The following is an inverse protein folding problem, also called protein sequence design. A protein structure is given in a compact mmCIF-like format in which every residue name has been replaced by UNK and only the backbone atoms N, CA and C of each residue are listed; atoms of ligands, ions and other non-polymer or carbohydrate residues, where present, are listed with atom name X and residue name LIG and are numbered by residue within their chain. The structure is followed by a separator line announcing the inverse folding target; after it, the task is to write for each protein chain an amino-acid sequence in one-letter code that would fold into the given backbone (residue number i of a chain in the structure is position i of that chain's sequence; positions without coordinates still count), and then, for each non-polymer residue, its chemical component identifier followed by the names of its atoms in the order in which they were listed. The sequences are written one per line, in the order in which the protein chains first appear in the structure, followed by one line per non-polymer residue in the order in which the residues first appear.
data_IF_368197445925
#
_entry.id   IF_368197445925
#
_cell.length_a   1.000
_cell.length_b   1.000
_cell.length_c   1.000
_cell.angle_alpha   90.00
_cell.angle_beta   90.00
_cell.angle_gamma   90.00
#
_symmetry.space_group_name_H-M   'P 1'
#
loop_
_entity.id
_entity.type
_entity.pdbx_description
1 polymer ?
#
# COMPACT_ATOMS: atom_id res chain seq x y z
N UNK A 1 -10.10 -21.25 -13.35
CA UNK A 1 -11.84 -20.73 -13.73
C UNK A 1 -11.78 -19.46 -14.33
N UNK A 2 -13.05 -19.23 -14.85
CA UNK A 2 -13.02 -18.34 -15.82
C UNK A 2 -13.99 -16.89 -15.08
N UNK A 3 -13.51 -16.02 -15.49
CA UNK A 3 -14.37 -14.87 -14.67
C UNK A 3 -14.43 -13.28 -15.72
N UNK A 4 -15.25 -12.92 -15.29
CA UNK A 4 -15.87 -11.72 -15.94
C UNK A 4 -15.77 -10.46 -15.20
N UNK A 5 -15.07 -9.41 -15.50
CA UNK A 5 -14.53 -8.66 -14.59
C UNK A 5 -14.78 -6.99 -15.70
N UNK A 6 -15.90 -6.50 -14.34
CA UNK A 6 -16.10 -4.68 -14.53
C UNK A 6 -15.71 -4.13 -14.35
N UNK A 7 -14.80 -2.84 -14.19
CA UNK A 7 -14.03 -1.65 -13.56
C UNK A 7 -15.01 -0.67 -13.63
N UNK A 8 -15.84 -0.66 -12.34
CA UNK A 8 -16.24 0.71 -11.98
C UNK A 8 -15.51 2.00 -11.52
N UNK A 9 -14.66 2.03 -11.25
CA UNK A 9 -13.73 3.28 -11.34
C UNK A 9 -12.23 3.12 -10.74
N UNK A 10 -11.43 3.85 -11.14
CA UNK A 10 -10.16 3.88 -10.70
C UNK A 10 -9.54 5.09 -10.25
N UNK A 11 -9.22 5.37 -9.22
CA UNK A 11 -9.12 6.34 -8.39
C UNK A 11 -7.30 6.63 -7.84
N UNK A 12 -6.97 7.05 -8.25
CA UNK A 12 -4.91 7.94 -7.66
C UNK A 12 -5.47 8.43 -6.44
N UNK A 13 -4.71 8.21 -5.46
CA UNK A 13 -4.90 8.88 -3.57
C UNK A 13 -3.24 8.86 -3.64
N UNK A 14 -3.21 9.98 -2.69
CA UNK A 14 -2.47 9.96 -1.96
C UNK A 14 -2.02 9.84 -0.35
N UNK A 15 -3.18 9.61 0.04
CA UNK A 15 -3.19 9.06 1.41
C UNK A 15 -4.43 8.04 1.63
N UNK A 16 -4.01 7.14 2.71
CA UNK A 16 -5.35 5.76 2.33
C UNK A 16 -5.96 6.26 4.23
N UNK A 17 -7.34 6.54 3.78
CA UNK A 17 -8.09 7.28 5.08
C UNK A 17 -7.53 6.37 6.36
N UNK A 18 -7.58 5.24 6.43
CA UNK A 18 -7.77 4.54 7.80
C UNK A 18 -6.44 4.46 7.98
N UNK A 19 -5.08 4.56 7.08
CA UNK A 19 -3.49 4.20 7.45
C UNK A 19 -3.27 4.62 9.24
N UNK A 20 -3.98 5.89 9.55
CA UNK A 20 -3.39 6.36 11.42
C UNK A 20 -4.35 6.47 11.86
N UNK A 21 -4.41 5.66 13.36
CA UNK A 21 -5.72 5.90 14.21
C UNK A 21 -5.00 6.93 14.67
N UNK A 22 -6.60 7.58 15.91
CA UNK A 22 -6.42 8.48 16.78
C UNK A 22 -5.12 8.47 17.72
N UNK A 23 -5.08 7.16 18.01
CA UNK A 23 -4.02 6.59 18.98
C UNK A 23 -2.41 6.65 18.47
N UNK A 24 -2.27 6.18 16.92
CA UNK A 24 -1.05 6.67 16.68
C UNK A 24 -0.63 7.92 16.77
N UNK A 25 -1.56 8.35 16.28
CA UNK A 25 -1.14 10.09 16.68
C UNK A 25 -1.11 10.69 17.84
N UNK A 26 -1.69 10.19 19.45
CA UNK A 26 -1.47 10.56 20.34
C UNK A 26 0.05 9.98 20.89
N UNK A 27 0.06 9.04 20.53
CA UNK A 27 1.39 8.39 20.83
C UNK A 27 2.73 8.99 19.83
N UNK A 28 2.86 9.04 18.66
CA UNK A 28 3.54 9.80 17.99
C UNK A 28 3.82 11.76 18.76
N UNK A 29 3.03 11.65 18.91
CA UNK A 29 2.99 13.38 19.51
C UNK A 29 3.57 13.51 21.03
N UNK A 30 3.59 12.27 21.74
CA UNK A 30 4.25 11.90 22.78
C UNK A 30 5.80 12.00 22.29
N UNK A 31 6.00 10.83 21.40
CA UNK A 31 7.17 10.57 20.90
C UNK A 31 8.18 12.31 20.43
N UNK A 32 7.36 12.68 19.80
CA UNK A 32 8.01 14.45 19.56
C UNK A 32 7.74 15.12 20.31
N UNK A 33 7.58 15.25 21.82
CA UNK A 33 7.57 15.64 23.33
C UNK A 33 5.89 16.72 23.56
N UNK A 34 4.95 16.15 23.24
CA UNK A 34 4.14 16.67 23.00
C UNK A 34 2.61 15.80 24.10
N UNK A 35 3.10 16.45 25.08
CA UNK A 35 2.09 15.36 26.31
C UNK A 35 0.92 15.88 26.34
N UNK A 36 -0.38 14.73 26.90
CA UNK A 36 -1.72 15.36 27.11
C UNK A 36 -2.28 15.86 25.98
N UNK A 37 -2.30 15.20 24.46
CA UNK A 37 -3.35 15.62 23.25
C UNK A 37 -4.58 14.61 23.68
N UNK A 38 -4.64 13.74 24.58
CA UNK A 38 -5.84 13.04 24.13
C UNK A 38 -7.27 13.45 24.27
N UNK A 39 -7.56 14.88 24.49
CA UNK A 39 -9.02 14.94 24.45
C UNK A 39 -9.16 15.95 23.35
N UNK A 40 -8.02 16.05 22.22
CA UNK A 40 -8.51 16.85 21.17
C UNK A 40 -9.06 15.70 19.79
N UNK A 41 -9.82 16.24 18.88
CA UNK A 41 -10.54 15.30 17.69
C UNK A 41 -8.69 15.24 17.03
N UNK A 42 -9.36 14.21 16.29
CA UNK A 42 -8.50 13.70 15.15
C UNK A 42 -8.21 14.37 14.56
N UNK A 43 -8.69 15.63 13.91
CA UNK A 43 -8.34 16.38 13.10
C UNK A 43 -6.81 17.24 13.68
N UNK A 44 -7.55 17.75 14.94
CA UNK A 44 -6.59 18.45 15.63
C UNK A 44 -5.26 18.04 16.07
N UNK A 45 -5.33 16.41 16.19
CA UNK A 45 -4.32 16.05 16.85
C UNK A 45 -3.41 15.61 15.28
N UNK A 46 -3.95 15.66 14.16
CA UNK A 46 -3.13 15.59 12.92
C UNK A 46 -2.18 16.76 12.99
N UNK A 47 -3.15 18.13 12.90
CA UNK A 47 -2.45 19.28 12.81
C UNK A 47 -1.13 19.63 14.13
N UNK A 48 -1.41 19.19 15.51
CA UNK A 48 -0.22 19.01 16.12
C UNK A 48 0.49 18.17 15.94
N UNK A 49 0.03 17.38 15.33
CA UNK A 49 1.48 16.22 14.72
C UNK A 49 2.38 16.88 13.84
N UNK A 50 1.81 17.54 12.86
CA UNK A 50 2.03 17.93 11.68
C UNK A 50 3.50 18.98 12.08
N UNK A 51 2.63 20.20 13.02
CA UNK A 51 3.85 20.95 13.78
C UNK A 51 5.15 20.57 14.73
N UNK A 52 4.55 19.74 14.96
CA UNK A 52 5.63 19.01 15.89
C UNK A 52 6.58 18.02 15.31
N UNK A 53 6.17 17.48 13.95
CA UNK A 53 7.54 16.77 13.39
C UNK A 53 8.16 17.57 12.57
N UNK A 54 7.31 19.44 12.10
CA UNK A 54 8.32 20.11 11.56
C UNK A 54 9.14 20.84 12.11
N UNK A 55 9.68 20.55 13.72
CA UNK A 55 10.60 21.18 14.48
C UNK A 55 11.81 20.56 14.65
N UNK A 56 11.60 19.17 13.62
CA UNK A 56 13.14 18.48 13.59
C UNK A 56 13.47 18.15 12.09
N UNK A 57 14.58 17.62 12.21
CA UNK A 57 15.28 17.47 10.78
C UNK A 57 14.65 16.51 9.89
N UNK A 58 14.59 16.17 8.79
CA UNK A 58 13.21 15.34 7.94
C UNK A 58 13.74 13.97 8.30
N UNK A 59 15.65 13.64 8.40
CA UNK A 59 15.33 12.45 8.67
C UNK A 59 15.70 11.94 9.94
N UNK A 60 15.71 12.84 10.97
CA UNK A 60 15.09 12.50 12.57
C UNK A 60 13.83 12.28 13.19
N UNK A 61 13.16 13.00 12.63
CA UNK A 61 11.45 12.69 12.27
C UNK A 61 10.99 11.47 11.50
N UNK A 62 11.38 11.12 10.19
CA UNK A 62 11.32 9.96 9.59
C UNK A 62 11.75 8.75 10.48
N UNK A 63 13.02 8.70 11.62
CA UNK A 63 13.48 7.63 12.24
C UNK A 63 12.62 7.74 13.14
N UNK A 64 11.80 8.16 13.54
CA UNK A 64 10.90 8.48 14.90
C UNK A 64 9.74 7.80 14.72
N UNK A 65 9.09 7.93 13.42
CA UNK A 65 8.07 7.44 12.65
C UNK A 65 8.44 6.17 12.31
N UNK A 66 9.32 5.66 11.59
CA UNK A 66 9.60 4.58 11.31
C UNK A 66 10.12 3.57 12.45
N UNK A 67 10.69 3.74 13.54
CA UNK A 67 10.43 3.80 15.13
C UNK A 67 9.69 3.05 15.29
N UNK A 68 8.96 3.72 15.44
CA UNK A 68 7.17 3.44 16.23
C UNK A 68 6.58 2.50 15.77
N UNK A 69 6.40 2.22 13.98
CA UNK A 69 5.44 1.33 12.93
C UNK A 69 6.54 -0.07 12.75
N UNK A 70 8.02 0.29 12.88
CA UNK A 70 8.60 -1.18 12.14
C UNK A 70 9.89 -1.59 12.97
N UNK A 71 9.92 -0.92 14.15
CA UNK A 71 10.88 -1.35 14.92
C UNK A 71 10.59 -3.14 15.47
N UNK A 72 9.32 -3.47 15.26
CA UNK A 72 9.63 -5.09 15.42
C UNK A 72 9.98 -5.73 14.38
N UNK A 73 9.75 -5.30 12.62
CA UNK A 73 10.74 -5.93 11.37
C UNK A 73 11.78 -5.43 11.44
N UNK A 74 12.47 -4.10 11.89
CA UNK A 74 13.35 -3.45 11.56
C UNK A 74 14.41 -3.26 12.95
N UNK A 75 15.87 -2.87 12.36
CA UNK A 75 16.56 -2.36 14.08
C UNK A 75 17.02 -1.09 13.61
N UNK A 76 17.81 -0.97 14.19
CA UNK A 76 17.84 0.85 14.82
C UNK A 76 18.87 1.18 13.49
N UNK A 77 19.90 0.51 12.84
CA UNK A 77 20.74 0.89 12.12
C UNK A 77 19.79 0.56 10.56
N UNK A 78 19.10 0.09 10.57
CA UNK A 78 18.16 -0.06 9.34
C UNK A 78 17.11 0.87 9.55
N UNK A 79 16.71 1.21 10.41
CA UNK A 79 15.60 2.10 10.48
C UNK A 79 16.80 3.65 10.17
N UNK A 80 17.73 3.84 11.11
CA UNK A 80 18.50 4.70 10.72
C UNK A 80 19.11 5.36 9.01
N UNK A 81 19.34 4.14 8.09
CA UNK A 81 19.39 4.20 6.91
C UNK A 81 18.42 4.59 6.38
N UNK A 82 17.28 3.67 6.39
CA UNK A 82 15.97 4.16 5.99
C UNK A 82 15.56 5.99 5.95
N UNK A 83 15.53 6.04 7.14
CA UNK A 83 15.54 7.44 7.50
C UNK A 83 15.84 8.69 6.27
N UNK A 84 17.00 8.20 6.37
CA UNK A 84 18.00 9.06 4.98
C UNK A 84 17.74 8.77 3.86
N UNK A 85 17.87 7.45 3.51
CA UNK A 85 17.30 7.35 2.15
C UNK A 85 16.10 7.68 1.65
N UNK A 86 15.05 7.63 2.24
CA UNK A 86 13.70 8.20 2.22
C UNK A 86 13.48 10.12 1.68
N UNK A 87 14.76 10.28 1.87
CA UNK A 87 14.84 11.95 1.72
C UNK A 87 14.89 11.80 -0.12
N UNK A 88 15.80 11.02 -0.84
CA UNK A 88 15.83 10.79 -1.59
C UNK A 88 15.26 10.14 -2.71
N UNK A 89 15.03 8.30 -2.48
CA UNK A 89 14.07 7.65 -3.04
C UNK A 89 12.99 7.27 -2.68
N UNK A 90 11.88 6.62 -3.21
CA UNK A 90 10.51 6.48 -2.61
C UNK A 90 11.12 4.79 -2.38
N UNK A 91 11.58 4.76 -1.06
CA UNK A 91 11.74 4.01 -0.62
C UNK A 91 10.98 2.68 -0.11
N UNK A 92 9.27 2.88 0.01
CA UNK A 92 8.60 2.21 -0.24
C UNK A 92 8.39 1.43 -1.52
N UNK A 93 8.65 1.92 -2.59
CA UNK A 93 9.05 1.52 -3.85
C UNK A 93 10.22 0.43 -4.59
N UNK A 94 11.84 0.74 -3.71
CA UNK A 94 12.58 0.01 -3.65
C UNK A 94 12.97 -0.73 -2.76
N UNK A 95 12.64 -1.18 -1.95
CA UNK A 95 13.16 -2.17 -0.51
C UNK A 95 12.35 -3.33 -0.81
N UNK A 96 13.56 -4.11 -0.43
CA UNK A 96 13.37 -5.39 -0.57
C UNK A 96 12.51 -6.05 -0.30
N UNK A 97 12.10 -6.14 0.90
CA UNK A 97 10.87 -6.29 1.10
C UNK A 97 9.63 -5.84 1.21
N UNK A 98 9.23 -6.49 0.31
CA UNK A 98 7.70 -5.63 -0.18
C UNK A 98 6.81 -6.23 0.63
N UNK A 99 6.78 -6.98 2.25
CA UNK A 99 6.03 -7.15 3.23
C UNK A 99 5.85 -5.54 4.05
N UNK A 100 6.74 -4.61 3.63
CA UNK A 100 6.90 -3.58 4.70
C UNK A 100 6.12 -2.63 3.47
N UNK A 101 6.59 -2.50 2.16
CA UNK A 101 5.90 -1.55 1.24
C UNK A 101 4.66 -1.01 1.81
N UNK A 102 3.41 -1.10 2.11
CA UNK A 102 2.50 -0.95 2.61
C UNK A 102 2.67 0.22 3.90
N UNK A 103 3.31 -0.34 4.75
CA UNK A 103 3.79 0.74 6.02
C UNK A 103 5.01 1.72 5.29
N UNK A 104 5.75 1.19 4.85
CA UNK A 104 6.61 2.87 4.19
C UNK A 104 5.66 3.28 3.66
N UNK A 105 5.12 2.84 2.94
CA UNK A 105 4.06 4.10 1.66
C UNK A 105 3.53 5.37 3.16
N UNK A 106 2.73 4.44 3.94
CA UNK A 106 1.84 5.14 4.84
C UNK A 106 2.56 5.83 5.42
N UNK A 107 3.93 6.07 6.13
CA UNK A 107 5.13 6.60 6.53
C UNK A 107 5.31 7.92 5.50
N UNK A 108 5.79 7.36 4.62
CA UNK A 108 6.37 8.44 3.35
C UNK A 108 5.09 9.43 3.09
N UNK A 109 3.72 9.01 3.22
CA UNK A 109 3.09 10.08 3.18
C UNK A 109 2.12 10.54 4.22
N UNK A 110 2.50 10.61 5.27
CA UNK A 110 2.62 11.68 6.59
C UNK A 110 3.75 12.37 6.52
N UNK A 111 5.06 11.77 6.59
CA UNK A 111 6.11 12.51 6.24
C UNK A 111 5.95 13.62 4.66
N UNK A 112 6.05 13.33 3.60
CA UNK A 112 5.46 14.21 2.77
C UNK A 112 4.72 15.27 2.89
N UNK A 113 3.27 14.97 3.35
CA UNK A 113 2.76 16.09 3.94
C UNK A 113 3.39 16.66 4.81
N UNK A 114 3.33 16.60 5.91
CA UNK A 114 4.34 17.13 7.08
C UNK A 114 5.31 18.34 6.42
N UNK A 115 6.02 17.47 5.89
CA UNK A 115 7.47 18.47 5.31
C UNK A 115 7.17 19.12 3.90
N UNK A 116 5.64 19.66 3.57
CA UNK A 116 5.21 20.00 2.03
C UNK A 116 6.31 19.27 0.87
N UNK A 117 6.13 18.05 0.66
CA UNK A 117 6.52 17.52 -0.41
C UNK A 117 8.33 17.58 -0.48
N UNK A 118 9.24 17.64 0.82
CA UNK A 118 10.79 17.38 0.80
C UNK A 118 10.88 15.60 0.73
N UNK A 119 10.07 14.85 0.87
CA UNK A 119 9.84 13.65 0.92
C UNK A 119 9.48 13.34 -0.35
N UNK A 120 9.62 12.56 -1.59
CA UNK A 120 9.48 11.99 -2.73
C UNK A 120 7.81 11.52 -2.75
N UNK A 121 7.15 11.76 -3.24
CA UNK A 121 5.56 11.37 -3.37
C UNK A 121 5.72 10.10 -3.75
N UNK A 122 4.48 9.16 -3.14
CA UNK A 122 3.89 7.72 -3.49
C UNK A 122 2.90 7.83 -3.59
N UNK A 123 2.37 7.04 -4.19
CA UNK A 123 0.63 7.51 -4.68
C UNK A 123 0.18 5.88 -4.28
N UNK A 124 -1.20 5.62 -4.02
CA UNK A 124 -2.03 4.79 -3.84
C UNK A 124 -3.28 4.45 -4.87
N UNK A 125 -3.29 3.34 -5.77
CA UNK A 125 -4.71 3.25 -6.98
C UNK A 125 -5.37 2.00 -5.81
N UNK A 126 -6.80 3.02 -5.87
CA UNK A 126 -8.22 2.44 -5.78
C UNK A 126 -8.75 2.61 -7.09
N UNK A 127 -9.35 0.82 -6.86
CA UNK A 127 -10.10 0.57 -7.71
C UNK A 127 -11.33 -0.60 -7.51
N UNK A 128 -12.76 0.25 -7.77
CA UNK A 128 -13.82 -0.53 -7.73
C UNK A 128 -14.43 -1.28 -8.84
N UNK A 129 -14.42 -2.24 -8.63
CA UNK A 129 -14.59 -3.51 -9.87
C UNK A 129 -16.04 -4.45 -9.52
N UNK A 130 -16.30 -5.20 -10.74
CA UNK A 130 -17.32 -6.68 -10.25
C UNK A 130 -16.41 -7.30 -10.64
N UNK A 131 -16.80 -8.99 -9.98
CA UNK A 131 -15.87 -9.95 -10.63
C UNK A 131 -17.25 -10.92 -10.48
N UNK A 132 -17.73 -11.85 -11.75
CA UNK A 132 -18.68 -12.72 -12.10
C UNK A 132 -17.89 -14.25 -12.41
N UNK A 133 -18.06 -15.70 -11.84
CA UNK A 133 -18.61 -15.72 -10.68
C UNK A 133 -18.22 -14.92 -9.43
N UNK A 134 -18.78 -14.73 -8.71
CA UNK A 134 -17.74 -14.56 -7.11
C UNK A 134 -17.90 -15.84 -6.40
N UNK A 135 -16.86 -16.38 -6.16
CA UNK A 135 -16.09 -17.37 -5.88
C UNK A 135 -15.01 -17.57 -5.32
N UNK A 136 -14.30 -17.47 -4.24
CA UNK A 136 -13.06 -17.86 -3.68
C UNK A 136 -12.91 -16.50 -4.06
N UNK A 137 -12.86 -15.44 -4.15
CA UNK A 137 -12.28 -14.05 -4.40
C UNK A 137 -11.11 -13.94 -3.26
N UNK A 138 -10.18 -14.07 -3.74
CA UNK A 138 -8.63 -13.28 -2.83
C UNK A 138 -8.15 -12.27 -3.67
N UNK A 139 -6.64 -12.25 -3.04
CA UNK A 139 -5.82 -10.88 -3.39
C UNK A 139 -5.11 -11.88 -4.81
N UNK A 140 -5.10 -12.94 -4.59
CA UNK A 140 -4.48 -13.66 -5.51
C UNK A 140 -5.13 -14.03 -6.72
N UNK A 141 -6.00 -14.23 -6.48
CA UNK A 141 -7.43 -14.27 -7.99
C UNK A 141 -7.79 -13.09 -8.74
N UNK A 142 -7.90 -12.14 -7.74
CA UNK A 142 -7.98 -10.97 -8.51
C UNK A 142 -6.17 -10.06 -9.40
N UNK A 143 -5.73 -10.78 -8.33
CA UNK A 143 -4.13 -10.39 -9.36
C UNK A 143 -3.94 -11.08 -10.68
N UNK A 144 -4.43 -12.20 -10.53
CA UNK A 144 -4.41 -13.41 -11.47
C UNK A 144 -5.37 -13.02 -12.56
N UNK A 145 -6.67 -12.51 -12.40
CA UNK A 145 -7.50 -12.15 -13.07
C UNK A 145 -7.28 -10.43 -13.79
N UNK A 146 -6.52 -9.67 -13.37
CA UNK A 146 -6.38 -8.32 -13.76
C UNK A 146 -4.62 -8.20 -14.60
N UNK A 147 -4.25 -9.57 -14.82
CA UNK A 147 -2.77 -9.64 -15.59
C UNK A 147 -3.35 -9.18 -17.18
N UNK A 148 -4.18 -9.25 -17.33
CA UNK A 148 -4.80 -9.29 -18.93
C UNK A 148 -4.83 -7.48 -19.22
N UNK A 149 -5.20 -6.38 -17.89
CA UNK A 149 -5.35 -5.17 -18.16
C UNK A 149 -3.81 -5.00 -17.97
N UNK A 150 -2.66 -5.53 -17.10
CA UNK A 150 -1.34 -4.90 -17.27
C UNK A 150 -0.79 -5.23 -18.33
N UNK A 151 0.08 -4.19 -18.40
CA UNK A 151 1.07 -3.77 -20.07
C UNK A 151 2.20 -4.61 -19.70
N UNK A 152 2.23 -4.78 -20.67
CA UNK A 152 3.76 -6.07 -20.77
C UNK A 152 5.20 -5.83 -19.85
N UNK A 153 5.03 -4.53 -19.57
CA UNK A 153 6.52 -4.24 -18.84
C UNK A 153 6.05 -3.87 -17.90
N UNK A 154 4.55 -4.06 -17.10
CA UNK A 154 4.25 -3.79 -15.56
C UNK A 154 5.00 -4.30 -14.35
N UNK A 155 5.76 -4.11 -13.54
CA UNK A 155 6.33 -4.53 -12.47
C UNK A 155 5.87 -6.15 -12.01
N UNK A 156 4.29 -6.34 -12.14
CA UNK A 156 4.09 -7.21 -11.23
C UNK A 156 4.60 -8.61 -12.45
N UNK A 157 4.16 -8.31 -13.32
CA UNK A 157 4.67 -9.16 -14.73
C UNK A 157 6.01 -9.58 -14.85
N UNK A 158 6.72 -8.67 -14.67
CA UNK A 158 8.26 -9.20 -14.69
C UNK A 158 8.48 -9.55 -13.53
N UNK A 159 8.10 -9.74 -12.21
CA UNK A 159 8.48 -10.10 -11.34
C UNK A 159 7.53 -11.84 -10.81
N UNK A 160 6.54 -11.77 -11.27
CA UNK A 160 6.11 -12.83 -10.65
C UNK A 160 5.28 -13.36 -11.92
N UNK A 161 5.45 -13.59 -12.96
CA UNK A 161 5.13 -14.03 -14.02
C UNK A 161 4.80 -15.57 -14.23
N UNK A 162 5.71 -16.43 -13.35
CA UNK A 162 5.15 -17.43 -12.99
C UNK A 162 4.17 -17.61 -11.78
N UNK A 163 4.13 -16.94 -11.07
CA UNK A 163 2.95 -16.93 -10.33
C UNK A 163 1.73 -16.30 -10.44
N UNK A 164 1.53 -15.98 -11.49
CA UNK A 164 0.52 -15.46 -12.29
C UNK A 164 -0.15 -16.05 -13.48
N UNK A 165 0.82 -17.11 -13.57
CA UNK A 165 0.36 -18.02 -14.47
C UNK A 165 0.41 -19.17 -13.81
N UNK A 166 -0.02 -19.48 -12.56
CA UNK A 166 -0.59 -20.49 -11.73
C UNK A 166 0.87 -21.55 -11.42
N UNK A 167 2.10 -21.48 -11.82
CA UNK A 167 2.87 -22.23 -11.52
C UNK A 167 3.79 -22.51 -10.17
N UNK A 168 3.58 -21.32 -9.60
CA UNK A 168 4.36 -21.07 -8.25
C UNK A 168 2.77 -20.69 -7.47
N UNK A 169 3.01 -20.74 -6.05
CA UNK A 169 2.35 -20.19 -4.92
C UNK A 169 2.67 -18.32 -5.34
N UNK A 170 1.16 -17.80 -5.31
CA UNK A 170 1.28 -16.45 -4.67
C UNK A 170 1.05 -15.95 -3.17
N UNK A 171 1.86 -15.81 -2.76
CA UNK A 171 1.70 -15.01 -1.27
C UNK A 171 2.14 -13.98 -1.34
N UNK A 172 2.77 -13.54 -2.40
CA UNK A 172 3.20 -12.27 -2.50
C UNK A 172 1.92 -11.18 -2.19
N UNK A 173 0.93 -11.38 -3.32
CA UNK A 173 -0.47 -11.23 -3.22
C UNK A 173 -1.09 -10.43 -2.24
N UNK A 174 -0.25 -10.91 -1.06
CA UNK A 174 -0.90 -10.13 0.14
C UNK A 174 -0.61 -8.92 0.39
N UNK A 175 1.01 -8.61 -0.17
CA UNK A 175 1.90 -7.31 0.05
C UNK A 175 1.49 -6.63 -1.12
N UNK A 176 1.54 -7.20 -2.61
CA UNK A 176 0.77 -6.05 -3.73
C UNK A 176 -0.59 -5.75 -3.18
N UNK A 177 -1.82 -6.57 -2.85
CA UNK A 177 -3.16 -5.81 -2.66
C UNK A 177 -3.12 -5.59 -1.40
N UNK A 178 -3.09 -4.32 -1.03
CA UNK A 178 -2.76 -3.79 0.71
C UNK A 178 -4.75 -4.32 1.03
N UNK A 179 -5.80 -3.90 0.35
CA UNK A 179 -6.97 -3.98 1.02
C UNK A 179 -7.81 -4.40 0.19
N UNK A 180 -8.25 -5.96 0.15
CA UNK A 180 -9.51 -5.95 -0.80
C UNK A 180 -10.69 -6.47 -0.05
N UNK A 181 -12.08 -5.31 -0.07
CA UNK A 181 -13.07 -5.50 1.12
C UNK A 181 -14.05 -5.78 -0.30
N UNK A 182 -15.01 -6.42 0.01
CA UNK A 182 -16.50 -7.00 -0.45
C UNK A 182 -17.38 -5.28 0.05
N UNK A 183 -18.27 -4.99 -0.87
CA UNK A 183 -18.64 -3.65 -0.65
C UNK A 183 -20.28 -4.07 -1.59
N UNK A 184 -20.32 -5.40 -2.10
CA UNK A 184 -21.94 -5.77 -2.32
C UNK A 184 -21.71 -7.00 -3.04
N UNK A 185 -22.92 -7.79 -3.77
CA UNK A 185 -22.60 -8.95 -3.65
C UNK A 185 -21.44 -9.33 -5.07
N UNK A 186 -21.25 -8.93 -5.62
CA UNK A 186 -19.95 -9.61 -6.79
C UNK A 186 -19.38 -8.11 -7.15
N UNK A 187 -19.60 -7.01 -6.19
CA UNK A 187 -18.35 -5.61 -6.03
C UNK A 187 -17.30 -5.75 -4.86
N UNK A 188 -16.08 -5.43 -5.24
CA UNK A 188 -15.19 -5.42 -4.06
C UNK A 188 -14.49 -4.37 -4.80
N UNK A 189 -13.75 -3.26 -3.56
CA UNK A 189 -12.99 -2.26 -3.66
C UNK A 189 -11.37 -3.02 -3.16
N UNK A 190 -10.72 -2.58 -4.27
CA UNK A 190 -8.91 -3.12 -4.02
C UNK A 190 -8.67 -1.71 -4.21
N UNK A 191 -7.47 -2.40 -2.93
CA UNK A 191 -6.45 -0.79 -2.98
C UNK A 191 -4.90 -1.52 -2.96
N UNK A 192 -3.87 -0.78 -3.85
CA UNK A 192 -2.79 -1.17 -3.83
C UNK A 192 -1.94 -0.02 -4.09
N UNK A 193 -0.53 0.10 -4.20
CA UNK A 193 0.20 1.07 -4.34
C UNK A 193 0.41 1.59 -6.26
N UNK A 194 0.43 3.03 -6.43
CA UNK A 194 0.88 2.83 -8.26
C UNK A 194 1.65 2.33 -8.79
N UNK A 195 2.89 2.16 -7.84
CA UNK A 195 4.03 1.01 -8.75
C UNK A 195 4.11 -0.06 -9.28
N UNK A 196 2.31 -0.49 -8.41
CA UNK A 196 2.44 -1.58 -8.45
C UNK A 196 1.22 -2.01 -9.61
N UNK A 197 0.05 -1.33 -9.58
CA UNK A 197 -1.01 -0.83 -10.54
C UNK A 197 -1.30 0.63 -10.90
N UNK A 198 -1.29 1.17 -11.78
CA UNK A 198 -1.58 2.74 -11.96
C UNK A 198 -2.75 2.41 -12.23
N UNK A 199 -3.39 3.48 -12.22
CA UNK A 199 -4.42 4.39 -13.20
C UNK A 199 -4.93 3.89 -14.67
N UNK A 200 -3.22 3.91 -15.24
CA UNK A 200 -2.99 3.65 -16.82
C UNK A 200 -3.34 1.98 -17.41
N UNK A 201 -2.87 1.26 -16.64
CA UNK A 201 -3.06 0.35 -16.36
C UNK A 201 -4.93 -0.28 -16.77
N UNK A 202 -5.35 0.08 -16.38
CA UNK A 202 -7.06 -0.04 -16.57
C UNK A 202 -7.78 0.97 -17.73
N UNK A 203 -7.50 0.20 -19.46
CA UNK A 203 -7.05 0.97 -20.31
C UNK A 203 -9.15 0.17 -20.73
N UNK A 204 -9.58 -0.77 -20.16
CA UNK A 204 -10.33 -1.78 -20.76
C UNK A 204 -11.65 -1.59 -19.44
N UNK A 205 -12.77 -1.22 -19.39
CA UNK A 205 -13.97 -1.28 -18.60
C UNK A 205 -14.62 -2.76 -18.41
N UNK A 206 -14.66 -3.23 -19.09
CA UNK A 206 -14.90 -4.97 -19.23
C UNK A 206 -14.09 -5.83 -19.74
N UNK A 207 -13.85 -7.22 -19.35
CA UNK A 207 -13.13 -8.10 -19.81
C UNK A 207 -13.34 -9.04 -19.12
N UNK A 208 -13.18 -10.02 -19.98
CA UNK A 208 -13.04 -11.80 -19.28
C UNK A 208 -11.72 -12.48 -19.11
N UNK A 209 -11.29 -12.48 -18.07
CA UNK A 209 -9.61 -13.13 -17.62
C UNK A 209 -10.03 -14.56 -17.40
N UNK A 210 -8.96 -15.70 -17.26
CA UNK A 210 -8.84 -17.00 -17.24
C UNK A 210 -7.98 -17.06 -15.84
N UNK A 211 -7.82 -17.21 -14.92
CA UNK A 211 -7.17 -17.75 -13.66
C UNK A 211 -7.12 -18.96 -14.41
N UNK A 212 -5.93 -19.39 -13.14
CA UNK A 212 -4.86 -20.81 -12.92
C UNK A 212 -4.60 -20.74 -11.44
N UNK A 213 -5.25 -21.42 -11.12
CA UNK A 213 -5.04 -21.51 -9.57
C UNK A 213 -3.61 -22.44 -9.01
N UNK A 214 -2.83 -22.23 -8.50
CA UNK A 214 -1.00 -23.00 -8.35
C UNK A 214 -2.15 -24.39 -7.67
N UNK A 215 -1.29 -25.48 -8.15
CA UNK A 215 -1.96 -26.65 -8.04
C UNK A 215 -0.56 -27.72 -7.50
N UNK A 216 -0.39 -27.41 -5.63
CA UNK A 216 0.91 -28.19 -5.19
C UNK A 216 0.58 -29.61 -5.95
N UNK A 217 2.21 -29.82 -6.29
CA UNK A 217 2.17 -30.93 -6.85
C UNK A 217 2.73 -31.77 -5.26
N UNK A 218 1.53 -32.27 -4.49
CA UNK A 218 1.72 -33.04 -3.45
C UNK A 218 0.77 -33.98 -3.06
N UNK A 219 0.59 -35.11 -4.09
CA UNK A 219 -0.45 -36.00 -3.69
C UNK A 219 0.59 -37.59 -3.81
#
# INVERSE_FOLDING_TARGET
MKYHIIINSVKTVDALKDAWTKEDYIFLLEKFGIEDSSESSTSELLELLFMAISDFEPEEAAAIILDYKLADQLNENQIEQISHEMLLDKISEEYADITLHHQLFNINQLLHKAYNGTFPNAKATVVEFEITPNKDITKEVVLKAFDKTLANNNVIKRLFSNHLAGQEAFDEAESIVWDLTSIGENSYTLTTSEYWMSRDEFKDAEFDSTVVEFEDEED
#
